data_IF_319153309592
#
_entry.id   IF_319153309592
#
_cell.length_a   1.000
_cell.length_b   1.000
_cell.length_c   1.000
_cell.angle_alpha   90.00
_cell.angle_beta   90.00
_cell.angle_gamma   90.00
#
_symmetry.space_group_name_H-M   'P 1'
#
loop_
_entity.id
_entity.type
_entity.pdbx_description
1 polymer ?
#
# COMPACT_ATOMS: atom_id res chain seq x y z
N UNK A 1 -12.49 -13.72 -22.91
CA UNK A 1 -11.41 -14.18 -21.89
C UNK A 1 -9.78 -12.79 -21.96
N UNK A 2 -9.41 -12.66 -23.22
CA UNK A 2 -7.97 -11.64 -23.50
C UNK A 2 -8.51 -10.56 -23.04
N UNK A 3 -9.90 -10.02 -23.36
CA UNK A 3 -10.43 -8.54 -23.18
C UNK A 3 -10.00 -8.09 -21.54
N UNK A 4 -10.65 -8.92 -21.01
CA UNK A 4 -10.86 -8.80 -19.30
C UNK A 4 -9.25 -9.33 -18.57
N UNK A 5 -8.51 -10.13 -19.03
CA UNK A 5 -6.99 -9.90 -18.69
C UNK A 5 -6.55 -8.68 -18.83
N UNK A 6 -6.73 -7.95 -20.33
CA UNK A 6 -6.22 -6.87 -20.57
C UNK A 6 -6.72 -5.43 -19.62
N UNK A 7 -7.77 -5.78 -19.23
CA UNK A 7 -8.15 -4.98 -18.52
C UNK A 7 -8.21 -4.76 -16.89
N UNK A 8 -7.88 -6.24 -16.44
CA UNK A 8 -6.37 -6.60 -15.08
C UNK A 8 -5.49 -5.86 -15.07
N UNK A 9 -4.67 -6.10 -16.19
CA UNK A 9 -3.18 -5.47 -16.69
C UNK A 9 -3.26 -4.04 -16.10
N UNK A 10 -4.29 -3.34 -17.38
CA UNK A 10 -4.53 -2.17 -17.07
C UNK A 10 -4.59 -1.19 -15.49
N UNK A 11 -5.22 -2.05 -15.02
CA UNK A 11 -5.91 -1.45 -13.44
C UNK A 11 -4.45 -1.72 -12.49
N UNK A 12 -4.03 -2.78 -12.71
CA UNK A 12 -2.60 -3.25 -12.15
C UNK A 12 -1.13 -2.14 -12.48
N UNK A 13 -1.24 -1.56 -13.59
CA UNK A 13 -0.48 -0.50 -14.01
C UNK A 13 -0.82 0.13 -13.31
N UNK A 14 -1.95 0.74 -13.17
CA UNK A 14 -2.81 2.18 -12.86
C UNK A 14 -2.32 2.04 -11.31
N UNK A 15 -2.71 0.94 -10.71
CA UNK A 15 -2.33 0.97 -9.10
C UNK A 15 -1.01 0.58 -8.39
N UNK A 16 0.26 0.20 -9.34
CA UNK A 16 0.94 0.52 -9.11
C UNK A 16 1.71 1.69 -9.84
N UNK A 17 1.09 2.34 -10.75
CA UNK A 17 1.88 3.89 -10.91
C UNK A 17 1.05 4.88 -9.99
N UNK A 18 0.01 4.62 -8.70
CA UNK A 18 -0.24 5.67 -8.08
C UNK A 18 0.92 5.02 -6.35
N UNK A 19 0.79 3.64 -6.47
CA UNK A 19 1.52 3.23 -5.85
C UNK A 19 3.07 3.93 -5.77
N UNK A 20 3.92 4.17 -6.99
CA UNK A 20 5.29 4.45 -7.10
C UNK A 20 5.23 5.72 -6.76
N UNK A 21 4.20 6.64 -7.22
CA UNK A 21 3.76 7.99 -7.07
C UNK A 21 3.73 8.28 -5.03
N UNK A 22 3.01 7.55 -4.65
CA UNK A 22 2.64 8.15 -3.25
C UNK A 22 4.55 7.49 -2.38
N UNK A 23 4.77 6.70 -3.30
CA UNK A 23 6.37 5.79 -2.23
C UNK A 23 7.25 7.07 -2.91
N UNK A 24 6.97 7.83 -3.70
CA UNK A 24 8.45 9.03 -4.25
C UNK A 24 8.09 10.55 -3.50
N UNK A 25 7.01 10.32 -3.41
CA UNK A 25 6.48 11.55 -2.49
C UNK A 25 6.68 11.32 -0.97
N UNK A 26 6.06 9.98 -0.20
CA UNK A 26 7.03 9.56 1.09
C UNK A 26 8.00 9.71 1.44
N UNK A 27 8.99 9.40 0.36
CA UNK A 27 10.14 9.01 0.74
C UNK A 27 11.08 10.14 0.44
N UNK A 28 10.43 11.14 -0.23
CA UNK A 28 11.12 12.52 -0.14
C UNK A 28 10.76 13.64 0.61
N UNK A 29 9.54 13.09 1.31
CA UNK A 29 8.86 13.75 2.91
C UNK A 29 9.98 13.19 3.47
N UNK A 30 10.17 11.92 4.04
CA UNK A 30 11.11 11.60 5.12
C UNK A 30 12.31 11.88 5.00
N UNK A 31 13.09 12.06 3.63
CA UNK A 31 14.69 12.35 3.44
C UNK A 31 14.05 14.34 4.28
N UNK A 32 13.05 14.69 3.56
CA UNK A 32 13.39 16.38 3.94
C UNK A 32 12.75 16.35 5.83
N UNK A 33 12.37 15.51 6.72
CA UNK A 33 11.95 15.46 7.63
C UNK A 33 13.67 14.82 8.40
N UNK A 34 14.31 14.20 7.73
CA UNK A 34 15.35 13.88 8.39
C UNK A 34 16.87 15.00 8.10
N UNK A 35 16.10 16.32 6.96
CA UNK A 35 17.64 16.76 7.18
C UNK A 35 16.95 18.44 7.56
N UNK A 36 15.87 18.66 8.10
CA UNK A 36 15.47 19.96 8.97
C UNK A 36 14.76 19.72 10.30
N UNK A 37 14.76 18.10 10.44
CA UNK A 37 14.61 17.88 11.88
C UNK A 37 15.17 16.58 12.43
N UNK A 38 16.62 16.42 12.01
CA UNK A 38 16.74 15.38 12.35
C UNK A 38 16.79 14.78 14.34
N UNK A 39 16.80 15.76 14.64
CA UNK A 39 16.73 15.55 16.11
C UNK A 39 15.28 15.11 16.28
N UNK A 40 14.18 15.27 15.92
CA UNK A 40 13.06 14.94 16.26
C UNK A 40 12.85 13.42 15.96
N UNK A 41 13.35 13.67 14.57
CA UNK A 41 12.99 11.77 13.99
C UNK A 41 13.89 10.41 14.67
N UNK A 42 15.13 11.22 15.32
CA UNK A 42 15.71 10.53 16.50
C UNK A 42 14.94 10.40 17.79
N UNK A 43 14.12 11.47 18.59
CA UNK A 43 14.11 11.32 19.53
C UNK A 43 12.58 11.18 19.44
N UNK A 44 11.63 11.03 18.88
CA UNK A 44 10.73 10.36 18.71
C UNK A 44 10.40 9.72 17.47
N UNK A 45 11.26 7.96 17.51
CA UNK A 45 10.79 7.28 16.32
C UNK A 45 9.45 6.55 16.07
N UNK A 46 8.76 6.56 17.55
CA UNK A 46 7.17 6.04 17.50
C UNK A 46 6.72 6.97 16.18
N UNK A 47 7.18 8.23 16.51
CA UNK A 47 5.52 9.13 16.25
C UNK A 47 5.92 8.80 14.64
N UNK A 48 7.17 8.80 14.37
CA UNK A 48 6.98 9.25 12.55
C UNK A 48 7.04 7.53 12.70
N UNK A 49 7.21 6.45 12.85
CA UNK A 49 6.72 5.32 12.49
C UNK A 49 4.92 4.82 12.46
N UNK A 50 4.36 6.03 13.24
CA UNK A 50 3.00 6.11 13.63
C UNK A 50 2.27 6.50 12.23
N UNK A 51 2.93 7.62 11.94
CA UNK A 51 2.77 8.54 10.76
C UNK A 51 3.12 7.46 9.58
N UNK A 52 4.07 7.28 9.55
CA UNK A 52 4.76 6.60 8.36
C UNK A 52 3.35 5.07 8.05
N UNK A 53 3.02 4.60 8.99
CA UNK A 53 2.26 3.49 8.86
C UNK A 53 0.94 3.86 8.01
N UNK A 54 0.09 5.25 9.08
CA UNK A 54 -0.77 5.85 8.47
C UNK A 54 -0.49 6.43 6.91
N UNK A 55 0.37 6.92 6.32
CA UNK A 55 0.73 7.10 5.15
C UNK A 55 0.58 6.43 4.46
N UNK A 56 0.47 5.03 4.75
CA UNK A 56 0.99 3.34 3.55
C UNK A 56 -0.20 3.22 3.25
N UNK A 57 -1.49 3.50 4.20
CA UNK A 57 -2.87 2.72 3.98
C UNK A 57 -3.59 3.79 3.15
N UNK A 58 -3.11 5.26 2.75
CA UNK A 58 -4.00 6.19 1.51
C UNK A 58 -4.01 5.41 0.42
N UNK A 59 -2.71 5.16 -0.12
CA UNK A 59 -2.49 4.95 -1.64
C UNK A 59 -3.33 3.08 -1.60
N UNK A 60 -3.53 2.22 -0.75
CA UNK A 60 -4.30 1.07 -0.57
C UNK A 60 -5.48 1.36 -0.52
N UNK A 61 -5.86 2.59 0.41
CA UNK A 61 -7.62 3.06 0.06
C UNK A 61 -7.91 3.30 -1.47
N UNK A 62 -6.80 4.13 -2.09
CA UNK A 62 -6.85 4.50 -3.74
C UNK A 62 -6.75 3.26 -4.50
N UNK A 63 -6.47 2.27 -3.99
CA UNK A 63 -5.87 0.86 -5.00
C UNK A 63 -7.73 0.51 -4.88
N UNK A 64 -7.94 0.60 -3.31
CA UNK A 64 -9.35 -0.47 -3.52
C UNK A 64 -10.14 0.22 -4.19
N UNK A 65 -10.63 1.98 -3.53
CA UNK A 65 -12.04 2.43 -4.48
C UNK A 65 -11.31 2.21 -5.83
N UNK A 66 -10.54 2.49 -6.48
CA UNK A 66 -9.90 1.88 -7.79
C UNK A 66 -10.90 0.45 -8.55
N UNK A 67 -10.18 -0.46 -7.75
CA UNK A 67 -11.16 -1.86 -7.64
C UNK A 67 -12.63 -1.57 -7.78
N UNK A 68 -13.11 -1.12 -6.67
CA UNK A 68 -14.31 -1.62 -6.65
C UNK A 68 -15.08 -0.43 -7.30
N UNK A 69 -15.26 0.96 -7.83
CA UNK A 69 -15.24 1.59 -8.82
C UNK A 69 -14.96 0.75 -10.02
N UNK A 70 -14.48 -0.35 -10.21
CA UNK A 70 -14.39 -0.96 -11.55
C UNK A 70 -15.15 -1.92 -11.86
N UNK A 71 -15.68 -2.97 -10.12
CA UNK A 71 -16.67 -3.40 -10.57
C UNK A 71 -18.19 -3.22 -10.50
N UNK A 72 -18.23 -1.83 -9.69
CA UNK A 72 -19.37 -1.33 -9.73
C UNK A 72 -19.66 -0.75 -11.04
N UNK A 73 -19.11 -0.02 -12.05
CA UNK A 73 -19.21 0.42 -12.99
C UNK A 73 -19.54 -0.40 -13.85
N UNK A 74 -18.64 -1.39 -13.91
CA UNK A 74 -18.35 -2.95 -14.86
C UNK A 74 -20.09 -3.51 -14.73
N UNK A 75 -20.74 -3.32 -13.67
CA UNK A 75 -22.19 -3.88 -13.52
C UNK A 75 -21.80 -5.17 -12.73
N UNK A 76 -20.65 -5.57 -12.01
CA UNK A 76 -20.46 -6.94 -11.88
C UNK A 76 -20.87 -6.98 -10.41
N UNK A 77 -20.85 -6.44 -9.89
CA UNK A 77 -21.65 -6.40 -8.60
C UNK A 77 -22.61 -5.05 -8.24
N UNK A 78 -23.74 -5.34 -7.58
CA UNK A 78 -24.89 -4.43 -7.43
C UNK A 78 -24.90 -2.82 -6.83
N UNK A 79 -23.92 -2.85 -6.07
CA UNK A 79 -23.82 -1.77 -5.61
C UNK A 79 -22.53 -1.17 -5.33
N UNK A 80 -21.92 0.31 -5.07
CA UNK A 80 -20.52 0.39 -4.49
C UNK A 80 -20.35 -0.25 -3.28
N UNK A 81 -21.47 0.00 -2.55
CA UNK A 81 -20.77 -0.72 -0.65
C UNK A 81 -20.52 -2.16 -1.26
N UNK A 82 -21.32 -3.18 -2.25
CA UNK A 82 -20.68 -4.44 -2.43
C UNK A 82 -19.34 -4.63 -2.85
N UNK A 83 -18.97 -3.84 -3.81
CA UNK A 83 -18.38 -3.59 -4.49
C UNK A 83 -16.61 -3.35 -4.16
N UNK A 84 -17.00 -2.37 -2.90
CA UNK A 84 -15.84 -1.91 -2.16
C UNK A 84 -15.14 -2.78 -1.17
N UNK A 85 -16.47 -3.27 -0.37
CA UNK A 85 -16.62 -4.75 0.70
C UNK A 85 -15.48 -5.64 -0.21
N UNK A 86 -16.53 -6.19 -1.24
CA UNK A 86 -15.63 -7.04 -2.28
C UNK A 86 -14.10 -7.09 -2.54
N UNK A 87 -14.22 -5.78 -3.08
CA UNK A 87 -12.41 -5.33 -3.16
C UNK A 87 -11.73 -5.23 -2.39
N UNK A 88 -12.16 -4.86 -1.22
CA UNK A 88 -11.34 -4.69 0.07
C UNK A 88 -10.63 -6.13 0.67
N UNK A 89 -11.84 -7.57 0.47
CA UNK A 89 -11.61 -8.73 1.47
C UNK A 89 -10.79 -9.30 0.37
N UNK A 90 -10.70 -9.08 -1.14
CA UNK A 90 -9.92 -9.62 -2.37
C UNK A 90 -9.18 -8.84 -2.05
N UNK A 91 -8.54 -7.56 -2.36
CA UNK A 91 -7.15 -6.99 -2.44
C UNK A 91 -6.42 -7.39 -1.23
N UNK A 92 -7.04 -7.46 0.04
CA UNK A 92 -6.09 -7.96 1.77
C UNK A 92 -6.36 -9.75 1.56
N UNK A 93 -6.54 -9.90 0.63
CA UNK A 93 -6.07 -11.62 0.52
C UNK A 93 -7.13 -12.63 1.29
N UNK A 94 -7.91 -11.85 2.49
CA UNK A 94 -9.17 -12.19 3.25
C UNK A 94 -10.07 -13.53 2.66
N UNK A 95 -10.89 -13.02 1.53
CA UNK A 95 -11.59 -13.78 0.47
C UNK A 95 -12.34 -14.53 1.35
N UNK A 96 -13.50 -13.85 2.47
CA UNK A 96 -14.36 -14.43 3.03
C UNK A 96 -15.39 -15.33 2.45
N UNK A 97 -15.58 -15.33 1.02
CA UNK A 97 -16.33 -15.86 0.27
C UNK A 97 -17.76 -15.74 0.36
N UNK A 98 -18.14 -14.81 1.05
CA UNK A 98 -19.54 -14.54 1.16
C UNK A 98 -20.27 -13.42 -0.49
N UNK A 99 -19.16 -12.91 -1.13
CA UNK A 99 -19.60 -11.90 -1.76
C UNK A 99 -18.78 -13.29 -3.17
N UNK A 100 -19.27 -13.51 -4.01
CA UNK A 100 -18.25 -14.17 -5.19
C UNK A 100 -19.00 -13.35 -6.67
N UNK A 101 -17.52 -13.30 -7.72
CA UNK A 101 -18.36 -12.42 -8.91
C UNK A 101 -18.48 -13.63 -10.11
N UNK A 102 -19.26 -13.39 -11.04
CA UNK A 102 -19.96 -14.58 -11.75
C UNK A 102 -18.63 -15.00 -12.46
N UNK A 103 -18.55 -16.14 -13.51
CA UNK A 103 -17.80 -16.55 -14.27
C UNK A 103 -17.41 -15.64 -15.67
N UNK A 104 -17.53 -14.98 -15.59
CA UNK A 104 -16.83 -13.33 -16.75
C UNK A 104 -16.03 -12.68 -15.71
N UNK A 105 -15.66 -12.75 -14.53
CA UNK A 105 -15.00 -11.50 -13.63
C UNK A 105 -14.16 -12.47 -12.56
N UNK A 106 -14.44 -13.48 -12.08
CA UNK A 106 -13.76 -14.34 -11.62
C UNK A 106 -11.93 -14.40 -11.55
N UNK A 107 -12.00 -14.28 -12.70
CA UNK A 107 -10.33 -14.13 -13.22
C UNK A 107 -9.83 -13.03 -13.08
N UNK A 108 -10.40 -11.78 -13.08
CA UNK A 108 -10.26 -10.02 -13.31
C UNK A 108 -9.80 -10.11 -11.11
N UNK A 109 -10.87 -10.92 -10.51
CA UNK A 109 -10.49 -10.82 -9.06
C UNK A 109 -9.62 -11.46 -8.89
N UNK A 110 -9.05 -12.63 -9.59
CA UNK A 110 -7.97 -13.44 -8.63
C UNK A 110 -6.33 -12.80 -9.08
N UNK A 111 -6.67 -11.72 -10.14
CA UNK A 111 -5.30 -10.73 -10.36
C UNK A 111 -5.54 -10.03 -9.58
N UNK A 112 -6.84 -9.08 -8.86
CA UNK A 112 -7.03 -7.68 -7.72
C UNK A 112 -5.88 -8.41 -6.42
N UNK A 113 -6.63 -9.99 -6.25
CA UNK A 113 -5.69 -10.43 -5.32
C UNK A 113 -4.18 -10.17 -5.20
N UNK A 114 -3.59 -11.07 -6.43
CA UNK A 114 -2.11 -11.08 -6.82
C UNK A 114 -1.39 -9.40 -6.47
N UNK A 115 -2.45 -8.90 -7.40
CA UNK A 115 -2.05 -7.03 -7.22
C UNK A 115 -2.15 -6.38 -5.47
N UNK A 116 -3.00 -6.81 -4.90
CA UNK A 116 -2.81 -6.42 -2.94
C UNK A 116 -1.42 -7.15 -2.23
N UNK A 117 -1.30 -8.01 -3.03
CA UNK A 117 -0.38 -9.03 -2.10
C UNK A 117 1.01 -8.54 -3.00
N UNK A 118 1.60 -7.96 -4.08
CA UNK A 118 2.01 -7.27 -4.72
C UNK A 118 2.52 -6.03 -3.77
N UNK A 119 1.49 -5.43 -3.54
CA UNK A 119 1.44 -3.58 -3.24
C UNK A 119 1.52 -4.09 -1.64
N UNK A 120 1.37 -4.94 -0.97
CA UNK A 120 1.60 -5.20 0.58
C UNK A 120 3.44 -5.84 0.64
N UNK A 121 3.96 -6.21 -0.13
CA UNK A 121 5.18 -6.28 -0.10
C UNK A 121 5.71 -5.34 -0.12
N UNK A 122 5.31 -4.18 -1.28
CA UNK A 122 5.55 -3.45 -1.86
C UNK A 122 6.04 -2.13 -0.08
N UNK A 123 4.67 -1.93 0.88
CA UNK A 123 4.24 -1.30 1.54
C UNK A 123 5.12 -1.60 3.00
N UNK A 124 5.47 -2.72 2.94
CA UNK A 124 6.29 -3.54 3.65
C UNK A 124 7.57 -2.97 3.57
N UNK A 125 8.14 -3.41 2.65
CA UNK A 125 9.81 -2.91 2.40
C UNK A 125 10.15 -1.40 2.55
N UNK A 126 8.80 -0.32 2.35
CA UNK A 126 9.35 0.55 2.73
C UNK A 126 9.11 0.62 4.03
N UNK A 127 8.27 0.13 4.97
CA UNK A 127 8.54 0.23 6.47
C UNK A 127 9.38 -0.52 7.32
N UNK A 128 10.27 -1.06 6.55
CA UNK A 128 11.55 -1.84 6.93
C UNK A 128 12.72 -0.80 6.84
N UNK A 129 12.32 -0.21 5.20
CA UNK A 129 13.40 1.16 5.15
C UNK A 129 13.41 2.02 6.81
N UNK A 130 12.49 2.19 7.37
CA UNK A 130 11.76 3.47 7.80
C UNK A 130 12.73 2.96 9.42
N UNK A 131 12.15 1.49 9.66
CA UNK A 131 12.27 1.33 11.05
C UNK A 131 13.71 1.01 10.94
N UNK A 132 14.98 0.27 9.80
CA UNK A 132 15.96 0.50 9.56
C UNK A 132 17.20 1.81 9.73
N UNK A 133 16.27 2.45 9.56
CA UNK A 133 16.60 4.07 9.84
C UNK A 133 16.84 4.61 11.22
N UNK A 134 15.45 4.30 11.64
CA UNK A 134 15.06 5.09 13.42
C UNK A 134 15.86 4.21 14.26
N UNK A 135 15.47 3.01 14.03
CA UNK A 135 15.98 1.88 15.32
C UNK A 135 17.30 1.08 15.31
N UNK A 136 17.98 1.11 13.95
CA UNK A 136 19.38 0.55 13.73
C UNK A 136 20.48 1.43 13.19
N UNK A 137 20.11 2.83 12.94
CA UNK A 137 20.93 3.48 12.54
C UNK A 137 21.74 4.46 13.91
N UNK A 138 21.22 4.45 15.09
CA UNK A 138 21.04 5.27 16.06
C UNK A 138 22.11 4.43 17.37
N UNK A 139 23.42 4.28 16.95
CA UNK A 139 24.88 4.19 17.55
C UNK A 139 25.58 5.08 16.92
N UNK A 140 26.17 6.66 17.92
CA UNK A 140 26.99 7.20 17.59
C UNK A 140 27.63 7.52 18.91
N UNK A 141 28.02 6.60 20.25
CA UNK A 141 28.30 7.32 21.54
C UNK A 141 28.92 6.58 22.65
N UNK A 142 29.99 5.98 22.13
CA UNK A 142 30.88 4.90 22.41
C UNK A 142 32.30 5.59 22.84
N UNK A 143 32.63 6.69 22.17
CA UNK A 143 33.81 6.97 21.72
C UNK A 143 34.23 9.04 22.78
N UNK A 144 33.88 8.65 23.78
CA UNK A 144 33.86 10.08 24.98
C UNK A 144 34.38 9.54 25.74
N UNK A 145 35.03 9.21 26.62
CA UNK A 145 35.97 8.65 27.81
C UNK A 145 36.69 7.82 28.27
N UNK A 146 37.78 7.19 27.72
CA UNK A 146 39.04 6.73 28.30
C UNK A 146 40.28 7.80 27.77
N UNK A 147 40.52 9.23 28.36
CA UNK A 147 41.63 9.64 28.68
C UNK A 147 42.44 8.85 29.69
#
# INVERSE_FOLDING_TARGET
MILRLSIACGLIAITVAIQALFMSAGLSALRRLEENRKYFAQRHPTVVTVTWVIYLIFPIIIDVCLWAAFYYLAKALPTFEESFYFSTVTFTTVGYGDIVLSKDWRHVATFEAVNGWIIFGWATALMMAVIQRLYFRAEPGLDRHRD
#
